data_IF_735849227183
#
_entry.id   IF_735849227183
#
_cell.length_a   1.000
_cell.length_b   1.000
_cell.length_c   1.000
_cell.angle_alpha   90.00
_cell.angle_beta   90.00
_cell.angle_gamma   90.00
#
_symmetry.space_group_name_H-M   'P 1'
#
loop_
_entity.id
_entity.type
_entity.pdbx_description
1 polymer ?
#
# COMPACT_ATOMS: atom_id res chain seq x y z
N UNK A 1 -9.13 -14.94 -1.96
CA UNK A 1 -8.35 -13.77 -1.61
C UNK A 1 -9.37 -12.87 -0.74
N UNK A 2 -8.82 -12.60 0.65
CA UNK A 2 -9.76 -11.64 1.28
C UNK A 2 -9.06 -10.60 1.19
N UNK A 3 -9.21 -9.14 1.52
CA UNK A 3 -9.12 -8.21 1.78
C UNK A 3 -9.69 -7.67 2.82
N UNK A 4 -9.02 -6.95 3.65
CA UNK A 4 -9.45 -6.62 5.38
C UNK A 4 -9.88 -5.30 5.28
N UNK A 5 -8.88 -4.46 4.39
CA UNK A 5 -8.83 -2.75 4.48
C UNK A 5 -8.24 -2.43 2.80
N UNK A 6 -8.71 -1.20 2.58
CA UNK A 6 -8.39 -1.17 1.12
C UNK A 6 -6.56 -0.40 1.42
N UNK A 7 -6.58 0.16 0.19
CA UNK A 7 -5.47 0.26 0.26
C UNK A 7 -5.42 2.23 0.26
N UNK A 8 -4.77 2.50 1.30
CA UNK A 8 -4.85 4.31 1.61
C UNK A 8 -3.27 4.38 2.54
N UNK A 9 -3.29 5.28 2.31
CA UNK A 9 -1.74 6.17 3.21
C UNK A 9 -2.49 6.64 4.99
N UNK A 10 -1.59 6.24 5.54
CA UNK A 10 -1.37 6.18 6.96
C UNK A 10 -0.47 6.50 7.88
N UNK A 11 -0.58 6.53 8.57
CA UNK A 11 0.36 7.21 9.88
C UNK A 11 1.12 6.03 10.47
N UNK A 12 2.37 5.78 10.63
CA UNK A 12 2.74 4.39 11.06
C UNK A 12 2.26 4.65 12.48
N UNK A 13 1.93 5.48 13.13
CA UNK A 13 1.64 5.07 14.86
C UNK A 13 0.34 4.96 14.82
N UNK A 14 -0.71 4.97 14.02
CA UNK A 14 -2.20 5.17 14.15
C UNK A 14 -2.45 3.40 13.32
N UNK A 15 -1.65 2.98 12.73
CA UNK A 15 -1.13 1.88 12.43
C UNK A 15 -0.84 0.12 13.38
N UNK A 16 0.29 1.11 14.06
CA UNK A 16 0.76 0.10 15.46
C UNK A 16 -0.25 -0.01 16.05
N UNK A 17 -1.18 1.05 16.42
CA UNK A 17 -2.18 0.96 17.74
C UNK A 17 -3.07 0.44 17.17
N UNK A 18 -3.45 0.61 16.05
CA UNK A 18 -5.13 -0.38 15.26
C UNK A 18 -4.30 -1.96 15.98
N UNK A 19 -3.22 -2.18 15.31
CA UNK A 19 -3.00 -3.99 14.86
C UNK A 19 -2.26 -4.11 16.25
N UNK A 20 -2.08 -3.32 17.32
CA UNK A 20 -1.06 -4.23 18.54
C UNK A 20 -2.80 -4.11 19.53
N UNK A 21 -4.51 -3.39 19.59
CA UNK A 21 -5.32 -3.68 20.28
C UNK A 21 -6.20 -5.11 19.16
N UNK A 22 -5.59 -5.58 18.88
CA UNK A 22 -5.83 -7.00 18.09
C UNK A 22 -5.65 -8.09 18.63
N UNK A 23 -6.48 -9.25 18.91
CA UNK A 23 -6.16 -10.51 19.11
C UNK A 23 -5.18 -11.68 18.08
N UNK A 24 -5.00 -10.61 17.09
CA UNK A 24 -4.32 -11.26 15.86
C UNK A 24 -2.89 -11.56 15.73
N UNK A 25 -2.09 -11.94 14.98
CA UNK A 25 -0.89 -11.96 14.81
C UNK A 25 -0.59 -11.04 13.36
N UNK A 26 0.66 -10.46 13.35
CA UNK A 26 0.60 -9.90 12.23
C UNK A 26 2.39 -9.53 11.70
N UNK A 27 2.28 -10.00 10.74
CA UNK A 27 3.34 -9.85 9.76
C UNK A 27 3.66 -8.74 9.11
N UNK A 28 4.97 -7.80 9.01
CA UNK A 28 4.45 -6.32 8.28
C UNK A 28 5.84 -6.74 7.37
N UNK A 29 5.10 -6.05 6.22
CA UNK A 29 6.02 -6.35 5.20
C UNK A 29 6.23 -4.86 4.53
N UNK A 30 7.33 -4.68 3.68
CA UNK A 30 8.10 -3.18 3.03
C UNK A 30 9.18 -2.75 3.70
N UNK A 31 9.64 -1.75 2.83
CA UNK A 31 10.73 -0.61 3.25
C UNK A 31 10.42 -0.14 4.38
N UNK A 32 8.97 0.22 4.72
CA UNK A 32 8.97 0.87 6.14
C UNK A 32 9.33 0.63 7.26
N UNK A 33 9.18 -0.99 7.40
CA UNK A 33 9.84 -1.76 8.58
C UNK A 33 10.82 -1.81 8.90
N UNK A 34 12.00 -1.21 7.78
CA UNK A 34 13.35 -0.93 8.35
C UNK A 34 13.42 0.53 8.81
N UNK A 35 12.15 1.78 8.23
CA UNK A 35 12.62 2.69 9.04
C UNK A 35 12.20 2.43 10.20
N UNK A 36 10.96 1.89 10.63
CA UNK A 36 9.93 1.76 11.70
C UNK A 36 10.71 0.86 12.65
N UNK A 37 11.72 0.17 12.72
CA UNK A 37 12.00 -1.09 13.35
C UNK A 37 12.22 -0.62 14.66
N UNK A 38 12.32 0.24 15.36
CA UNK A 38 12.26 0.52 16.84
C UNK A 38 11.10 0.71 17.38
N UNK A 39 10.26 1.03 16.53
CA UNK A 39 8.70 1.25 16.86
C UNK A 39 7.82 0.28 17.09
N UNK A 40 8.46 -0.84 15.71
CA UNK A 40 7.67 -2.22 15.40
C UNK A 40 8.19 -3.69 16.22
N UNK A 41 9.37 -3.64 16.80
CA UNK A 41 10.26 -4.81 17.77
C UNK A 41 9.57 -4.93 18.51
N UNK A 42 9.06 -4.12 19.63
CA UNK A 42 8.42 -4.52 21.05
C UNK A 42 7.36 -4.83 21.07
N UNK A 43 6.60 -4.49 19.93
CA UNK A 43 4.89 -5.24 20.37
C UNK A 43 4.95 -6.96 20.14
N UNK A 44 4.36 -7.53 20.82
CA UNK A 44 4.15 -8.75 21.05
C UNK A 44 3.72 -9.66 20.06
N UNK A 45 2.51 -8.41 18.84
CA UNK A 45 1.38 -9.39 17.79
C UNK A 45 2.31 -9.26 16.91
N UNK A 46 2.93 -8.62 16.69
CA UNK A 46 3.57 -8.05 15.27
C UNK A 46 5.07 -8.38 15.23
N UNK A 47 5.26 -8.84 13.95
CA UNK A 47 6.50 -9.62 13.49
C UNK A 47 6.76 -8.93 11.85
N UNK A 48 7.97 -8.92 12.35
CA UNK A 48 9.21 -8.77 10.83
C UNK A 48 9.61 -10.25 10.53
N UNK A 49 9.09 -10.03 9.15
CA UNK A 49 9.92 -11.75 8.57
C UNK A 49 11.04 -11.24 8.08
N UNK A 50 12.13 -12.43 7.40
CA UNK A 50 13.31 -12.37 7.55
C UNK A 50 13.57 -11.77 6.25
N UNK A 51 14.59 -11.10 5.73
CA UNK A 51 14.71 -9.90 4.41
C UNK A 51 14.51 -10.49 3.53
N UNK A 52 14.50 -11.92 2.93
CA UNK A 52 14.15 -12.83 1.89
C UNK A 52 12.81 -12.82 1.90
N UNK A 53 11.91 -12.74 2.62
CA UNK A 53 10.42 -12.91 2.20
C UNK A 53 9.64 -11.23 2.67
N UNK A 54 10.93 -10.46 2.79
CA UNK A 54 10.58 -9.11 2.72
C UNK A 54 10.51 -8.32 1.49
N UNK A 55 10.35 -9.28 0.68
CA UNK A 55 10.17 -8.88 -0.93
C UNK A 55 9.02 -9.21 -2.00
N UNK A 56 8.64 -8.38 -3.01
CA UNK A 56 7.72 -8.42 -3.67
C UNK A 56 8.33 -9.44 -4.98
N UNK A 57 7.57 -11.03 -4.69
CA UNK A 57 8.24 -12.10 -5.49
C UNK A 57 7.12 -12.12 -6.76
N UNK A 58 7.95 -11.97 -8.10
CA UNK A 58 7.50 -12.61 -9.54
C UNK A 58 6.14 -13.32 -9.12
N UNK A 59 6.41 -14.74 -8.48
CA UNK A 59 5.75 -16.23 -8.27
C UNK A 59 4.27 -15.73 -7.48
N UNK A 60 4.50 -15.05 -6.57
CA UNK A 60 3.28 -14.43 -5.56
C UNK A 60 2.25 -13.76 -6.19
N UNK A 61 2.84 -12.55 -7.57
CA UNK A 61 2.28 -11.70 -8.40
C UNK A 61 1.47 -12.63 -8.85
N UNK A 62 1.99 -14.31 -10.11
CA UNK A 62 1.38 -14.18 -10.77
C UNK A 62 -0.07 -15.47 -10.15
N UNK A 63 0.50 -15.61 -8.80
CA UNK A 63 -0.45 -16.28 -7.88
C UNK A 63 -1.59 -15.63 -8.18
N UNK A 64 -1.89 -14.51 -7.00
CA UNK A 64 -2.84 -13.75 -7.55
C UNK A 64 -3.50 -13.31 -8.81
N UNK A 65 -2.61 -12.99 -9.62
CA UNK A 65 -3.18 -12.75 -11.18
C UNK A 65 -3.96 -13.71 -11.80
N UNK A 66 -3.22 -14.97 -11.73
CA UNK A 66 -4.29 -16.22 -12.08
C UNK A 66 -5.74 -16.41 -11.31
N UNK A 67 -5.66 -16.04 -10.04
CA UNK A 67 -6.97 -16.42 -9.12
C UNK A 67 -7.95 -15.15 -9.48
N UNK A 68 -7.54 -14.08 -9.61
CA UNK A 68 -7.63 -12.72 -10.33
C UNK A 68 -8.46 -12.85 -11.64
N UNK A 69 -7.68 -13.34 -12.62
CA UNK A 69 -8.00 -13.80 -14.03
C UNK A 69 -9.09 -14.41 -14.06
N UNK A 70 -8.93 -15.82 -13.54
CA UNK A 70 -10.33 -17.00 -13.06
C UNK A 70 -11.68 -16.38 -12.81
N UNK A 71 -11.31 -15.47 -11.90
CA UNK A 71 -12.73 -14.90 -11.75
C UNK A 71 -13.25 -13.64 -12.02
N UNK A 72 -12.31 -13.33 -13.42
CA UNK A 72 -12.58 -12.30 -14.29
C UNK A 72 -12.55 -10.94 -13.38
N UNK A 73 -11.65 -10.72 -12.49
CA UNK A 73 -11.79 -9.71 -11.08
C UNK A 73 -10.20 -8.74 -11.93
N UNK A 74 -10.30 -7.39 -12.18
CA UNK A 74 -9.32 -6.69 -12.49
C UNK A 74 -8.48 -7.24 -13.79
N UNK A 75 -9.51 -7.29 -14.78
CA UNK A 75 -8.89 -7.87 -15.92
C UNK A 75 -8.81 -6.96 -17.04
N UNK A 76 -7.77 -5.96 -17.41
CA UNK A 76 -7.34 -5.02 -17.94
C UNK A 76 -6.55 -5.70 -19.34
N UNK A 77 -6.79 -4.53 -20.67
CA UNK A 77 -5.85 -4.13 -21.82
C UNK A 77 -5.28 -3.32 -21.69
N UNK A 78 -3.91 -3.44 -22.59
CA UNK A 78 -3.32 -2.41 -22.78
C UNK A 78 -4.05 -0.72 -22.72
N UNK A 79 -4.86 -0.65 -23.25
CA UNK A 79 -5.57 0.48 -23.62
C UNK A 79 -6.41 1.20 -22.04
N UNK A 80 -7.46 0.04 -21.42
CA UNK A 80 -8.16 0.27 -20.10
C UNK A 80 -6.58 -0.19 -18.49
N UNK A 81 -5.64 -0.60 -18.80
CA UNK A 81 -4.82 -0.62 -17.43
C UNK A 81 -4.17 1.02 -16.56
N UNK A 82 -4.83 1.48 -15.82
CA UNK A 82 -4.44 2.63 -15.02
C UNK A 82 -3.84 2.07 -13.96
N UNK A 83 -2.55 2.85 -13.40
CA UNK A 83 -2.05 3.09 -12.38
C UNK A 83 -3.00 3.69 -10.82
N UNK A 84 -2.47 2.63 -10.18
CA UNK A 84 -3.02 2.83 -8.84
C UNK A 84 -2.23 3.79 -8.17
N UNK A 85 -2.77 5.37 -7.97
CA UNK A 85 -2.20 6.54 -7.14
C UNK A 85 -2.94 6.21 -6.12
N UNK A 86 -2.02 5.80 -4.90
CA UNK A 86 -2.32 6.28 -3.35
C UNK A 86 -2.26 7.18 -2.86
N UNK A 87 -1.43 8.12 -4.08
CA UNK A 87 -1.33 10.10 -3.38
C UNK A 87 -1.23 10.31 -5.06
N UNK A 88 -1.78 11.78 -4.82
CA UNK A 88 -1.84 12.80 -5.82
C UNK A 88 -0.25 12.80 -6.01
N UNK A 89 0.10 12.83 -7.66
CA UNK A 89 1.21 13.13 -8.33
C UNK A 89 1.56 14.42 -8.03
N UNK A 90 3.18 15.15 -8.01
CA UNK A 90 3.89 15.95 -7.86
C UNK A 90 2.97 16.85 -8.97
N UNK A 91 3.18 16.31 -10.39
CA UNK A 91 2.92 16.85 -11.42
C UNK A 91 0.86 17.62 -11.19
N UNK A 92 0.13 16.70 -10.79
CA UNK A 92 -1.49 16.76 -10.72
C UNK A 92 -1.38 18.28 -9.51
N UNK A 93 -0.23 18.21 -8.52
CA UNK A 93 -0.69 18.94 -7.33
C UNK A 93 -0.05 20.13 -8.05
N UNK A 94 1.24 20.74 -8.71
CA UNK A 94 1.85 21.68 -9.54
C UNK A 94 0.01 21.80 -10.61
N UNK A 95 -0.45 20.96 -11.78
CA UNK A 95 -1.22 21.83 -12.29
C UNK A 95 -2.64 21.66 -11.55
N UNK A 96 -2.84 21.41 -10.55
CA UNK A 96 -3.94 22.20 -8.99
C UNK A 96 -3.61 23.49 -9.12
N UNK A 97 -2.20 23.75 -8.77
CA UNK A 97 -2.04 25.08 -7.90
C UNK A 97 -1.86 26.28 -9.54
N UNK A 98 -1.54 25.86 -11.00
CA UNK A 98 -1.24 26.66 -11.53
C UNK A 98 -2.68 26.60 -11.71
N UNK A 99 -3.65 25.91 -11.60
CA UNK A 99 -4.82 26.39 -12.37
C UNK A 99 -5.84 27.27 -11.49
N UNK A 100 -5.90 26.87 -9.85
CA UNK A 100 -5.98 27.97 -9.15
C UNK A 100 -5.26 29.52 -9.38
N UNK A 101 -4.08 29.75 -9.61
CA UNK A 101 -3.45 30.70 -10.18
C UNK A 101 -4.37 31.75 -11.09
N UNK A 102 -4.75 30.55 -12.31
CA UNK A 102 -5.49 31.56 -13.59
C UNK A 102 -6.70 31.75 -12.93
N UNK A 103 -7.74 30.88 -12.24
CA UNK A 103 -8.65 31.72 -11.91
C UNK A 103 -8.65 32.51 -10.82
N UNK A 104 -7.80 32.72 -9.93
CA UNK A 104 -7.27 34.37 -9.04
C UNK A 104 -6.99 35.46 -10.15
N UNK A 105 -7.10 35.41 -11.17
CA UNK A 105 -6.70 36.49 -11.72
C UNK A 105 -4.99 37.19 -11.61
N UNK A 106 -4.16 36.38 -11.06
CA UNK A 106 -2.88 36.84 -10.52
C UNK A 106 -1.66 36.38 -11.84
#
# INVERSE_FOLDING_TARGET
LVELKGVDVVEIDELIEELKNTNEEWIIVGEAVYKYEDKIKDIANIHVPAPSHNVSKASSLCSIAIEKYNNNIDVYDCYSINPLYIRKSQAEVQYDEKMKRLNDGK
#
